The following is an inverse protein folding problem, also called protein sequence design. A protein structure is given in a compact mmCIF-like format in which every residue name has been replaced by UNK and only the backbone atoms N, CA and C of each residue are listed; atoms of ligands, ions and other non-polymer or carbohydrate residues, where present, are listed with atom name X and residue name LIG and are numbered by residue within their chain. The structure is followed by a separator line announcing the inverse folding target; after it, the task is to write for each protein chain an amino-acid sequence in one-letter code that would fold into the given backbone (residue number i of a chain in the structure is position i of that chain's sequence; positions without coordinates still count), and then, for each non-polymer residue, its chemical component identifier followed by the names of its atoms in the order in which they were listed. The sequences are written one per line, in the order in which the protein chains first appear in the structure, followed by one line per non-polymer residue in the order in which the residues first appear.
data_IF_520434795502
#
_entry.id   IF_520434795502
#
_cell.length_a   1.000
_cell.length_b   1.000
_cell.length_c   1.000
_cell.angle_alpha   90.00
_cell.angle_beta   90.00
_cell.angle_gamma   90.00
#
_symmetry.space_group_name_H-M   'P 1'
#
loop_
_entity.id
_entity.type
_entity.pdbx_description
1 polymer ?
#
# COMPACT_ATOMS: atom_id res chain seq x y z
N UNK A 1 -1.23 7.61 -18.50
CA UNK A 1 -0.91 6.26 -17.61
C UNK A 1 -1.36 6.60 -16.30
N UNK A 2 -2.49 6.24 -15.57
CA UNK A 2 -3.41 6.19 -14.84
C UNK A 2 -2.58 6.85 -13.66
N UNK A 3 -3.04 8.26 -12.88
CA UNK A 3 -3.10 8.31 -11.20
C UNK A 3 -3.77 7.38 -10.18
N UNK A 4 -3.19 7.31 -9.10
CA UNK A 4 -3.92 6.94 -8.13
C UNK A 4 -3.61 7.66 -6.84
N UNK A 5 -4.40 7.86 -6.24
CA UNK A 5 -4.00 8.30 -4.74
C UNK A 5 -3.81 6.92 -3.92
N UNK A 6 -2.68 7.09 -2.98
CA UNK A 6 -2.00 6.31 -2.51
C UNK A 6 -2.64 6.23 -0.35
N UNK A 7 -2.60 5.38 -0.08
CA UNK A 7 -3.20 5.52 1.14
C UNK A 7 -2.90 4.05 2.48
N UNK A 8 -1.35 4.41 2.73
CA UNK A 8 -1.25 3.04 3.56
C UNK A 8 -1.26 3.63 5.04
N UNK A 9 -1.50 1.98 5.82
CA UNK A 9 -1.87 2.08 7.15
C UNK A 9 0.02 1.72 8.05
N UNK A 10 -0.02 3.14 8.88
CA UNK A 10 0.85 2.76 10.07
C UNK A 10 0.35 2.30 11.25
N UNK A 11 1.19 1.41 12.05
CA UNK A 11 0.99 1.61 13.50
C UNK A 11 1.49 2.29 14.07
N UNK A 12 0.81 2.84 14.91
CA UNK A 12 1.31 4.15 15.46
C UNK A 12 1.14 3.58 17.36
N UNK A 13 2.45 3.84 17.55
CA UNK A 13 2.76 2.78 18.98
C UNK A 13 2.10 3.76 20.06
N UNK A 14 1.59 2.82 21.10
CA UNK A 14 1.44 3.44 22.66
C UNK A 14 2.12 4.82 22.99
N UNK A 15 1.34 5.33 23.35
CA UNK A 15 1.83 6.53 24.22
C UNK A 15 1.00 6.80 25.51
N UNK A 16 1.46 7.76 26.40
CA UNK A 16 0.49 8.36 28.06
C UNK A 16 -0.50 8.39 27.46
N UNK A 17 -1.60 7.50 28.34
CA UNK A 17 -3.20 7.70 27.80
C UNK A 17 -3.54 7.26 26.72
N UNK A 18 -2.89 6.95 25.71
CA UNK A 18 -3.22 6.29 24.47
C UNK A 18 -2.79 4.67 23.98
N UNK A 19 -3.99 3.69 23.32
CA UNK A 19 -3.32 2.86 23.10
C UNK A 19 -2.62 2.75 21.53
N UNK A 20 -1.94 1.52 21.43
CA UNK A 20 -1.40 1.28 19.85
C UNK A 20 -2.66 1.04 18.97
N UNK A 21 -2.61 1.64 17.85
CA UNK A 21 -3.51 2.13 17.15
C UNK A 21 -3.30 2.01 15.54
N UNK A 22 -3.87 2.14 14.34
CA UNK A 22 -3.24 1.71 13.04
C UNK A 22 -4.33 3.43 12.77
N UNK A 23 -2.52 4.11 12.18
CA UNK A 23 -3.41 5.17 11.57
C UNK A 23 -2.85 5.20 9.80
N UNK A 24 -4.16 5.69 9.25
CA UNK A 24 -3.92 6.10 7.71
C UNK A 24 -2.14 7.01 7.04
N UNK A 25 -1.90 6.60 6.77
CA UNK A 25 -0.53 8.06 6.34
C UNK A 25 -1.15 9.23 5.26
N UNK A 26 -0.92 10.37 5.16
CA UNK A 26 -1.35 11.36 4.48
C UNK A 26 -1.18 10.54 2.72
N UNK A 27 -1.95 11.23 1.85
CA UNK A 27 -2.18 10.41 0.88
C UNK A 27 -1.32 10.63 -0.13
N UNK A 28 -0.98 9.75 -0.68
CA UNK A 28 0.15 10.40 -2.26
C UNK A 28 -0.34 10.28 -3.21
N UNK A 29 0.07 10.61 -4.50
CA UNK A 29 -0.29 10.55 -5.59
C UNK A 29 0.91 10.09 -6.65
N UNK A 30 0.35 9.05 -6.89
CA UNK A 30 1.47 7.83 -7.63
C UNK A 30 0.89 7.61 -9.34
N UNK A 31 1.98 7.14 -10.02
CA UNK A 31 1.60 6.73 -11.24
C UNK A 31 1.27 5.02 -11.02
N UNK A 32 0.16 4.43 -11.72
CA UNK A 32 -0.31 3.33 -11.75
C UNK A 32 0.13 2.82 -12.88
N UNK A 33 1.15 1.61 -13.21
CA UNK A 33 1.92 0.81 -14.23
C UNK A 33 0.83 -0.17 -14.66
N UNK A 34 0.60 -1.02 -13.42
CA UNK A 34 -0.60 -2.15 -13.56
C UNK A 34 -0.84 -2.78 -12.28
N UNK A 35 -1.40 -4.00 -13.06
CA UNK A 35 -1.92 -4.63 -11.62
C UNK A 35 -0.82 -6.07 -11.62
N UNK A 36 -0.37 -7.00 -10.76
CA UNK A 36 0.65 -7.58 -10.78
C UNK A 36 0.91 -8.88 -9.37
N UNK A 37 0.80 -9.86 -9.47
CA UNK A 37 1.34 -11.14 -9.00
C UNK A 37 2.52 -10.77 -7.31
N UNK A 38 1.93 -10.65 -5.93
CA UNK A 38 2.95 -10.62 -5.23
C UNK A 38 2.96 -12.20 -4.59
N UNK A 39 4.02 -12.16 -3.48
CA UNK A 39 4.01 -13.00 -3.05
C UNK A 39 4.33 -13.89 -1.53
N UNK A 40 3.98 -14.29 -0.65
CA UNK A 40 4.14 -14.36 1.03
C UNK A 40 4.52 -16.09 0.76
N UNK A 41 4.99 -15.98 1.80
CA UNK A 41 4.85 -17.80 2.48
C UNK A 41 4.23 -17.58 3.68
N UNK A 42 3.52 -18.44 3.57
CA UNK A 42 2.05 -18.36 4.80
C UNK A 42 2.42 -19.79 5.69
N UNK A 43 2.12 -20.13 6.90
CA UNK A 43 2.23 -21.53 7.41
C UNK A 43 2.21 -22.69 6.59
N UNK A 44 0.59 -22.49 5.69
CA UNK A 44 -0.17 -23.71 4.73
C UNK A 44 0.45 -23.40 3.80
N UNK A 45 1.94 -22.94 3.27
CA UNK A 45 2.44 -22.89 2.40
C UNK A 45 2.40 -21.68 1.63
N UNK A 46 3.31 -21.73 0.13
CA UNK A 46 3.17 -20.23 -0.59
C UNK A 46 1.93 -19.91 -1.09
N UNK A 47 1.59 -19.04 -0.79
CA UNK A 47 0.60 -17.95 -1.62
C UNK A 47 1.07 -17.07 -2.31
N UNK A 48 0.03 -16.40 -2.91
CA UNK A 48 -0.10 -15.44 -4.35
C UNK A 48 -1.22 -14.65 -3.78
N UNK A 49 -1.24 -12.91 -3.87
CA UNK A 49 -2.03 -12.10 -4.16
C UNK A 49 -1.78 -11.09 -5.29
N UNK A 50 -2.89 -10.42 -5.74
CA UNK A 50 -2.58 -9.37 -6.52
C UNK A 50 -2.42 -7.86 -5.75
N UNK A 51 -1.52 -7.01 -6.17
CA UNK A 51 -0.84 -6.53 -5.79
C UNK A 51 -0.96 -5.10 -6.63
N UNK A 52 -0.92 -3.95 -6.90
CA UNK A 52 -0.70 -2.59 -7.90
C UNK A 52 0.73 -2.37 -7.82
N UNK A 53 1.11 -2.03 -8.76
CA UNK A 53 2.67 -1.81 -9.33
C UNK A 53 2.45 0.19 -9.46
N UNK A 54 3.04 0.59 -8.60
CA UNK A 54 3.14 2.04 -8.61
C UNK A 54 4.40 2.15 -8.90
N UNK A 55 4.70 3.17 -9.34
CA UNK A 55 5.75 4.00 -9.18
C UNK A 55 5.40 6.11 -8.39
N UNK A 56 6.09 5.89 -7.72
CA UNK A 56 5.61 7.05 -6.01
C UNK A 56 6.27 8.65 -7.00
N UNK A 57 6.33 9.46 -6.49
CA UNK A 57 6.68 11.19 -6.23
C UNK A 57 8.69 10.89 -6.53
N UNK A 58 9.24 10.66 -6.13
CA UNK A 58 10.54 10.01 -5.95
C UNK A 58 10.98 9.40 -7.05
N UNK A 59 10.18 8.41 -8.18
CA UNK A 59 10.58 7.48 -8.85
C UNK A 59 10.82 6.79 -8.15
N UNK A 60 10.68 5.79 -6.70
CA UNK A 60 10.49 5.10 -6.51
C UNK A 60 9.55 4.02 -6.59
N UNK A 61 9.89 2.50 -7.34
CA UNK A 61 8.61 1.88 -7.84
C UNK A 61 8.61 0.79 -6.75
N UNK A 62 7.31 1.07 -6.48
CA UNK A 62 6.78 -0.56 -5.36
C UNK A 62 5.32 -1.26 -5.76
N UNK A 63 5.17 -1.80 -4.75
CA UNK A 63 3.92 -2.13 -5.16
C UNK A 63 2.96 -1.97 -3.86
N UNK A 64 1.75 -1.52 -3.73
CA UNK A 64 0.46 -1.62 -3.23
C UNK A 64 -0.82 -2.48 -2.83
N UNK A 65 -0.89 -2.59 -1.59
CA UNK A 65 -2.25 -3.48 -1.19
C UNK A 65 -3.85 -2.66 -2.29
N UNK A 66 -4.50 -3.23 -3.32
CA UNK A 66 -5.07 -2.83 -4.00
C UNK A 66 -6.31 -2.33 -2.83
N UNK A 67 -6.32 -2.25 -1.41
CA UNK A 67 -7.26 -1.75 -0.69
C UNK A 67 -6.61 -0.23 -0.27
N UNK A 68 -5.28 -0.59 -0.70
CA UNK A 68 -4.45 1.21 -0.54
C UNK A 68 -4.36 2.27 -1.56
N UNK A 69 -5.34 1.64 -2.35
CA UNK A 69 -5.19 2.66 -3.72
C UNK A 69 -6.72 3.08 -3.96
N UNK A 70 -6.79 4.09 -4.88
CA UNK A 70 -7.69 4.72 -5.53
C UNK A 70 -7.46 5.56 -6.75
N UNK A 71 -7.71 5.09 -8.10
CA UNK A 71 -7.70 5.75 -9.09
C UNK A 71 -8.37 6.73 -9.14
N UNK A 72 -8.17 8.05 -9.86
CA UNK A 72 -8.09 9.25 -9.98
C UNK A 72 -8.53 10.38 -11.07
N UNK A 73 -9.16 8.92 -12.01
CA UNK A 73 -9.97 9.18 -13.19
C UNK A 73 -11.06 9.83 -13.19
#
# INVERSE_FOLDING_TARGET
MRKVEVTSKVWVKPSEGVSGHWANTDPVIAKFHQFGPAYEEFEAGPGNYTVAVIEMPDGTVRQAHLTEIRFLD
#
